data_IF_479922877040
#
_entry.id   IF_479922877040
#
_cell.length_a   1.000
_cell.length_b   1.000
_cell.length_c   1.000
_cell.angle_alpha   90.00
_cell.angle_beta   90.00
_cell.angle_gamma   90.00
#
_symmetry.space_group_name_H-M   'P 1'
#
loop_
_entity.id
_entity.type
_entity.pdbx_description
1 polymer ?
#
# COMPACT_ATOMS: atom_id res chain seq x y z
N UNK A 1 5.42 -15.05 -22.12
CA UNK A 1 4.33 -13.71 -22.09
C UNK A 1 5.14 -13.28 -20.13
N UNK A 2 6.25 -12.47 -20.40
CA UNK A 2 6.46 -12.00 -18.89
C UNK A 2 6.08 -11.16 -18.93
N UNK A 3 5.19 -11.93 -17.47
CA UNK A 3 4.44 -10.98 -16.19
C UNK A 3 4.96 -10.05 -15.48
N UNK A 4 4.96 -8.30 -16.15
CA UNK A 4 6.44 -7.50 -15.48
C UNK A 4 6.05 -6.66 -14.32
N UNK A 5 5.76 -7.88 -13.20
CA UNK A 5 5.74 -6.83 -12.26
C UNK A 5 7.05 -6.54 -11.33
N UNK A 6 6.55 -5.12 -10.92
CA UNK A 6 7.33 -4.83 -10.34
C UNK A 6 7.43 -4.79 -8.85
N UNK A 7 6.46 -5.26 -7.90
CA UNK A 7 6.49 -5.53 -6.21
C UNK A 7 5.45 -5.98 -6.22
N UNK A 8 5.42 -7.10 -5.20
CA UNK A 8 4.28 -7.78 -5.08
C UNK A 8 4.60 -7.89 -3.11
N UNK A 9 3.50 -7.64 -2.80
CA UNK A 9 3.58 -8.13 -1.31
C UNK A 9 2.25 -8.96 -0.89
N UNK A 10 2.00 -9.67 -0.28
CA UNK A 10 1.08 -9.99 0.04
C UNK A 10 1.06 -10.84 1.89
N UNK A 11 0.10 -10.32 2.77
CA UNK A 11 -0.02 -10.49 3.85
C UNK A 11 0.25 -11.50 4.70
N UNK A 12 -0.24 -12.75 4.27
CA UNK A 12 -0.03 -14.02 4.56
C UNK A 12 1.38 -14.48 4.74
N UNK A 13 2.39 -13.85 4.20
CA UNK A 13 3.58 -14.25 3.63
C UNK A 13 4.36 -13.92 4.42
N UNK A 14 4.40 -12.83 4.90
CA UNK A 14 4.83 -11.48 5.57
C UNK A 14 4.69 -12.80 6.86
N UNK A 15 6.22 -12.82 7.45
CA UNK A 15 6.54 -13.64 9.04
C UNK A 15 5.85 -13.08 9.68
N UNK A 16 5.57 -14.13 10.75
CA UNK A 16 3.82 -14.04 11.45
C UNK A 16 4.52 -13.42 12.79
N UNK A 17 5.64 -13.70 12.85
CA UNK A 17 6.50 -12.40 14.34
C UNK A 17 6.70 -10.80 14.00
N UNK A 18 6.48 -10.96 12.52
CA UNK A 18 6.41 -9.16 12.82
C UNK A 18 6.18 -8.33 12.97
N UNK A 19 6.78 -7.37 13.88
CA UNK A 19 6.70 -6.33 14.44
C UNK A 19 5.93 -5.33 13.56
N UNK A 20 4.70 -4.87 13.45
CA UNK A 20 4.78 -4.00 12.53
C UNK A 20 4.26 -2.19 13.76
N UNK A 21 4.28 -2.87 15.06
CA UNK A 21 4.87 -1.43 15.80
C UNK A 21 5.66 -0.95 16.44
N UNK A 22 6.92 -1.47 15.88
CA UNK A 22 7.97 -0.88 16.11
C UNK A 22 8.38 0.51 15.37
N UNK A 23 9.16 1.22 15.67
CA UNK A 23 9.47 2.24 15.69
C UNK A 23 10.81 2.82 15.38
N UNK A 24 11.44 3.68 14.21
CA UNK A 24 12.80 3.54 14.22
C UNK A 24 13.76 2.50 13.51
N UNK A 25 13.23 1.61 12.88
CA UNK A 25 13.49 0.37 12.63
C UNK A 25 13.04 0.13 11.17
N UNK A 26 13.41 -0.26 10.22
CA UNK A 26 12.95 -1.02 8.77
C UNK A 26 12.98 -2.32 9.28
N UNK A 27 11.99 -2.79 9.11
CA UNK A 27 12.35 -4.29 8.96
C UNK A 27 11.63 -4.40 7.42
N UNK A 28 12.17 -5.95 6.97
CA UNK A 28 12.16 -6.08 5.59
C UNK A 28 11.54 -7.32 5.16
N UNK A 29 10.52 -7.59 3.86
CA UNK A 29 9.96 -8.55 3.68
C UNK A 29 10.22 -9.06 1.91
N UNK A 30 10.53 -10.13 1.82
CA UNK A 30 10.38 -10.97 0.53
C UNK A 30 9.65 -10.30 -0.39
N UNK A 31 9.97 -9.62 -1.73
CA UNK A 31 9.24 -9.12 -2.91
C UNK A 31 8.78 -10.41 -3.70
N UNK A 32 7.36 -10.67 -3.16
CA UNK A 32 7.21 -11.57 -4.10
C UNK A 32 7.21 -11.96 -5.85
N UNK A 33 7.45 -10.80 -6.08
CA UNK A 33 7.57 -10.34 -8.13
C UNK A 33 9.25 -10.11 -8.09
N UNK A 34 10.11 -10.61 -6.90
CA UNK A 34 11.60 -10.37 -7.31
C UNK A 34 12.19 -11.05 -8.33
N UNK A 35 11.88 -12.24 -8.56
CA UNK A 35 12.18 -13.05 -9.90
C UNK A 35 12.36 -12.20 -11.32
N UNK A 36 10.86 -11.64 -11.25
CA UNK A 36 10.71 -10.54 -12.62
C UNK A 36 10.88 -9.17 -11.93
N UNK A 37 10.67 -8.91 -11.34
CA UNK A 37 11.38 -7.49 -10.95
C UNK A 37 13.13 -6.98 -11.52
N UNK A 38 14.04 -8.68 -10.89
CA UNK A 38 15.36 -8.56 -11.13
C UNK A 38 15.96 -8.58 -12.71
N UNK A 39 14.61 -9.03 -13.59
CA UNK A 39 15.10 -8.50 -14.86
C UNK A 39 15.20 -7.68 -15.83
N UNK A 40 13.36 -6.61 -14.62
CA UNK A 40 13.29 -5.73 -15.17
C UNK A 40 14.24 -4.22 -15.08
N UNK A 41 14.96 -4.00 -13.97
CA UNK A 41 15.53 -3.96 -13.23
C UNK A 41 16.97 -3.78 -12.89
N UNK A 42 17.63 -5.04 -13.53
CA UNK A 42 19.14 -5.36 -12.97
C UNK A 42 19.65 -5.65 -11.99
N UNK A 43 18.67 -4.73 -10.68
CA UNK A 43 18.89 -5.67 -9.43
C UNK A 43 19.05 -6.90 -8.78
N UNK A 44 19.51 -7.17 -7.51
CA UNK A 44 19.32 -8.21 -6.98
C UNK A 44 17.98 -8.36 -6.12
N UNK A 45 17.62 -9.61 -5.72
CA UNK A 45 16.57 -9.79 -5.14
C UNK A 45 16.65 -9.42 -3.39
N UNK A 46 18.06 -9.11 -3.22
CA UNK A 46 17.88 -8.64 -1.90
C UNK A 46 17.45 -6.72 -1.66
N UNK A 47 18.30 -6.26 -3.14
CA UNK A 47 17.57 -5.06 -3.34
C UNK A 47 16.23 -4.57 -3.42
N UNK A 48 15.27 -5.38 -3.73
CA UNK A 48 13.69 -5.25 -4.44
C UNK A 48 12.97 -5.96 -3.05
N UNK A 49 13.69 -6.14 -1.83
CA UNK A 49 12.97 -6.26 -0.56
C UNK A 49 12.23 -5.29 -0.76
N UNK A 50 10.70 -5.45 0.08
CA UNK A 50 9.55 -4.63 0.55
C UNK A 50 10.01 -3.91 2.22
N UNK A 51 10.39 -2.34 2.11
CA UNK A 51 10.77 -2.01 3.31
C UNK A 51 9.40 -1.69 4.05
N UNK A 52 9.49 -2.14 5.54
CA UNK A 52 7.94 -1.43 6.25
C UNK A 52 9.19 -0.32 7.76
N UNK A 53 8.09 0.31 7.47
CA UNK A 53 8.62 1.79 8.51
C UNK A 53 7.24 2.15 9.21
N UNK A 54 7.94 2.14 10.16
CA UNK A 54 6.25 2.71 10.83
C UNK A 54 7.17 4.06 11.96
N UNK A 55 6.27 5.16 11.85
CA UNK A 55 6.80 6.11 12.77
C UNK A 55 5.19 6.82 13.91
N UNK A 56 4.37 5.77 13.85
CA UNK A 56 2.98 5.56 14.94
C UNK A 56 3.26 5.85 16.15
N UNK A 57 2.30 6.22 17.03
CA UNK A 57 2.79 5.89 18.47
C UNK A 57 1.92 4.66 18.67
N UNK A 58 2.28 3.55 18.74
CA UNK A 58 1.31 1.97 18.75
C UNK A 58 1.22 1.91 20.45
N UNK A 59 1.79 2.08 21.43
CA UNK A 59 1.79 2.02 22.59
C UNK A 59 1.74 3.20 23.80
N UNK A 60 1.20 3.15 24.93
CA UNK A 60 0.82 4.19 25.96
C UNK A 60 -0.66 4.54 25.85
N UNK A 61 -0.55 6.06 26.21
CA UNK A 61 -2.13 6.86 26.30
C UNK A 61 -2.66 7.04 25.82
N UNK A 62 -1.89 7.44 24.18
CA UNK A 62 -2.51 7.93 23.69
C UNK A 62 -2.07 7.91 22.04
N UNK A 63 -2.32 6.32 21.72
CA UNK A 63 -2.39 6.08 20.55
C UNK A 63 -2.74 6.13 19.28
N UNK A 64 -2.24 6.54 18.26
CA UNK A 64 -2.49 6.99 16.89
C UNK A 64 -2.63 5.55 15.97
N UNK A 65 -2.08 4.38 16.26
CA UNK A 65 -2.71 2.89 15.34
C UNK A 65 -2.42 2.04 16.52
N UNK A 66 -3.09 0.66 16.66
CA UNK A 66 -2.85 -0.60 16.61
C UNK A 66 -2.47 -0.90 14.79
N UNK A 67 -1.62 -1.94 15.07
CA UNK A 67 -1.63 -2.95 14.18
C UNK A 67 -1.71 -4.18 14.80
N UNK A 68 -2.45 -5.21 14.18
CA UNK A 68 -2.88 -6.55 14.33
C UNK A 68 -2.83 -7.30 12.97
N UNK A 69 -2.79 -8.65 13.11
CA UNK A 69 -3.16 -9.89 11.66
C UNK A 69 -4.67 -10.01 12.25
N UNK A 70 -5.34 -10.25 10.96
CA UNK A 70 -6.30 -10.74 11.07
C UNK A 70 -6.35 -12.34 11.24
N UNK A 71 -7.37 -13.02 10.99
CA UNK A 71 -7.16 -14.90 11.91
C UNK A 71 -6.38 -15.00 10.83
N UNK A 72 -6.49 -14.96 9.19
CA UNK A 72 -5.99 -15.79 8.12
C UNK A 72 -4.86 -14.31 7.85
N UNK A 73 -4.14 -13.82 8.48
CA UNK A 73 -2.97 -12.88 8.21
C UNK A 73 -2.84 -11.71 7.81
N UNK A 74 -4.34 -11.19 7.13
CA UNK A 74 -4.60 -9.82 6.71
C UNK A 74 -4.01 -8.92 7.89
N UNK A 75 -3.17 -8.06 6.92
CA UNK A 75 -2.48 -6.80 8.41
C UNK A 75 -4.13 -5.54 8.24
N UNK A 76 -4.46 -5.52 9.97
CA UNK A 76 -5.13 -4.04 10.16
C UNK A 76 -5.11 -3.49 10.33
N UNK A 77 -4.32 -2.20 9.97
CA UNK A 77 -4.71 -0.88 10.51
C UNK A 77 -5.62 -0.55 11.21
N UNK A 78 -5.58 0.05 12.67
CA UNK A 78 -6.86 0.49 13.45
C UNK A 78 -6.25 1.96 13.65
N UNK A 79 -6.49 3.12 13.30
CA UNK A 79 -5.71 4.10 13.10
C UNK A 79 -6.67 4.82 14.07
N UNK A 80 -6.38 5.99 14.70
CA UNK A 80 -7.20 6.95 15.32
C UNK A 80 -7.66 8.63 14.94
N UNK A 81 -8.82 8.87 14.74
CA UNK A 81 -9.42 9.60 14.47
C UNK A 81 -9.08 10.98 15.39
N UNK A 82 -8.08 10.85 16.61
CA UNK A 82 -8.19 12.26 17.13
C UNK A 82 -7.11 12.12 17.96
N UNK A 83 -5.99 11.38 17.79
CA UNK A 83 -4.39 11.01 18.34
C UNK A 83 -3.89 11.45 17.22
N UNK A 84 -3.68 11.27 16.03
CA UNK A 84 -2.78 11.59 15.30
C UNK A 84 -2.28 13.24 15.12
N UNK A 85 -1.42 13.92 16.01
CA UNK A 85 -1.11 15.38 16.05
C UNK A 85 0.05 15.53 15.19
N UNK A 86 0.44 14.85 14.29
CA UNK A 86 1.78 14.66 13.49
C UNK A 86 1.60 14.03 12.68
N UNK A 87 1.97 14.18 11.24
CA UNK A 87 1.92 13.28 9.85
C UNK A 87 3.10 12.14 10.06
N UNK A 88 2.37 11.18 11.26
CA UNK A 88 3.34 10.00 11.39
C UNK A 88 2.64 9.12 10.68
N UNK A 89 3.13 7.86 10.01
CA UNK A 89 2.81 6.66 9.53
C UNK A 89 3.39 5.50 9.35
N UNK A 90 2.66 4.84 8.86
CA UNK A 90 3.03 3.18 8.68
C UNK A 90 2.77 2.65 7.42
N UNK A 91 4.19 2.08 6.58
CA UNK A 91 4.57 2.33 5.34
C UNK A 91 5.28 1.01 4.80
N UNK A 92 4.63 0.47 3.53
CA UNK A 92 5.76 -0.05 2.88
C UNK A 92 6.25 0.63 1.73
N UNK A 93 7.56 0.11 1.00
CA UNK A 93 8.32 0.84 0.47
C UNK A 93 9.20 0.12 -0.75
N UNK A 94 9.36 0.15 -1.56
CA UNK A 94 10.10 -0.79 -2.74
C UNK A 94 11.58 -0.13 -3.08
N UNK A 95 12.20 0.27 -2.53
CA UNK A 95 13.28 1.15 -2.78
C UNK A 95 14.20 0.98 -4.54
N UNK A 96 13.95 -0.30 -4.49
CA UNK A 96 15.00 -0.93 -5.76
C UNK A 96 14.09 -0.48 -7.06
N UNK A 97 12.86 -0.74 -6.99
CA UNK A 97 11.85 -0.07 -8.29
C UNK A 97 12.04 1.21 -8.33
N UNK A 98 13.14 1.64 -8.09
CA UNK A 98 12.61 3.24 -8.25
C UNK A 98 12.95 4.14 -9.51
N UNK A 99 14.67 3.79 -9.74
CA UNK A 99 15.00 4.13 -10.59
C UNK A 99 14.91 3.27 -11.82
N UNK A 100 13.82 2.18 -12.14
CA UNK A 100 13.23 1.40 -13.09
C UNK A 100 11.84 2.30 -13.42
N UNK A 101 11.20 2.97 -12.25
CA UNK A 101 9.83 3.72 -12.26
C UNK A 101 10.16 4.95 -12.88
N UNK A 102 11.63 5.50 -12.25
CA UNK A 102 11.90 7.02 -13.08
C UNK A 102 12.36 6.91 -14.39
N UNK A 103 13.00 6.32 -14.97
CA UNK A 103 13.25 5.91 -16.61
C UNK A 103 12.32 5.83 -17.31
N UNK A 104 10.88 5.02 -16.94
CA UNK A 104 9.92 4.48 -17.68
C UNK A 104 8.56 5.13 -17.63
N UNK A 105 8.68 6.38 -16.59
CA UNK A 105 7.60 6.98 -15.98
C UNK A 105 6.90 7.67 -17.12
N UNK A 106 7.41 8.44 -18.49
CA UNK A 106 7.23 8.81 -19.75
C UNK A 106 6.13 7.93 -21.17
N UNK A 107 7.08 6.63 -20.86
CA UNK A 107 6.54 5.91 -21.95
C UNK A 107 6.37 4.70 -21.29
N UNK A 108 6.10 4.40 -20.46
CA UNK A 108 4.99 2.82 -19.66
C UNK A 108 4.42 3.52 -19.14
N UNK A 109 3.29 2.67 -18.61
CA UNK A 109 2.16 2.55 -17.71
C UNK A 109 2.17 1.88 -16.41
N UNK A 110 1.73 2.20 -15.57
CA UNK A 110 2.02 1.15 -14.25
C UNK A 110 0.53 1.27 -13.88
N UNK A 111 0.55 -0.05 -12.87
CA UNK A 111 -1.10 -0.57 -12.28
C UNK A 111 -0.88 -1.07 -11.20
N UNK A 112 -1.38 -0.18 -9.91
CA UNK A 112 -1.38 -0.74 -8.99
C UNK A 112 -2.88 -1.47 -8.46
N UNK A 113 -2.64 -2.79 -7.61
CA UNK A 113 -3.90 -3.60 -6.90
C UNK A 113 -3.65 -3.32 -6.00
N UNK A 114 -4.73 -3.64 -4.78
CA UNK A 114 -5.05 -3.82 -3.80
C UNK A 114 -6.25 -4.60 -3.48
N UNK A 115 -5.79 -5.99 -2.78
CA UNK A 115 -6.50 -6.48 -1.78
C UNK A 115 -6.68 -6.06 -1.18
N UNK A 116 -8.33 -5.11 -0.63
CA UNK A 116 -8.23 -4.26 1.01
C UNK A 116 -9.71 -4.70 1.21
N UNK A 117 -10.06 -4.49 2.77
CA UNK A 117 -11.26 -4.33 3.19
C UNK A 117 -11.25 -2.81 4.43
N UNK A 118 -11.91 -1.67 4.02
CA UNK A 118 -12.02 -0.63 4.73
C UNK A 118 -13.07 -1.15 5.58
N UNK A 119 -12.42 -0.84 7.14
CA UNK A 119 -13.15 -1.37 8.33
C UNK A 119 -13.71 0.28 8.98
N UNK A 120 -13.01 1.32 8.70
CA UNK A 120 -13.61 2.67 9.08
C UNK A 120 -13.31 3.42 8.41
N UNK A 121 -14.23 4.66 8.05
CA UNK A 121 -14.14 5.42 6.90
C UNK A 121 -13.40 6.42 8.04
N UNK A 122 -12.73 7.35 7.22
CA UNK A 122 -12.13 8.63 7.72
C UNK A 122 -13.27 9.76 7.70
N UNK A 123 -12.81 10.67 8.43
CA UNK A 123 -13.78 12.10 8.78
C UNK A 123 -13.26 13.27 8.63
N UNK A 124 -14.35 14.14 8.51
CA UNK A 124 -14.62 15.74 7.63
C UNK A 124 -13.39 15.47 6.26
N UNK A 125 -13.36 16.99 5.74
CA UNK A 125 -13.25 17.22 4.23
C UNK A 125 -11.70 16.20 4.20
N UNK A 126 -10.72 16.06 4.86
CA UNK A 126 -9.46 15.21 4.62
C UNK A 126 -9.75 14.22 4.14
N UNK A 127 -10.70 13.48 4.85
CA UNK A 127 -11.08 11.82 4.79
C UNK A 127 -10.31 11.87 3.19
N UNK A 128 -11.04 12.55 2.35
CA UNK A 128 -11.34 12.81 0.26
C UNK A 128 -9.82 12.70 0.00
N UNK A 129 -8.54 13.47 0.88
CA UNK A 129 -7.43 13.57 0.82
C UNK A 129 -6.35 12.56 0.94
N UNK A 130 -6.91 11.93 2.57
CA UNK A 130 -6.11 10.90 2.14
C UNK A 130 -5.81 9.60 1.08
N UNK A 131 -4.33 9.31 1.59
CA UNK A 131 -3.87 8.63 0.36
C UNK A 131 -3.19 7.41 1.01
N UNK A 132 -3.63 6.28 0.15
CA UNK A 132 -3.05 4.57 0.62
C UNK A 132 -1.96 4.07 -0.46
N UNK A 133 -2.00 4.94 -1.39
CA UNK A 133 -0.58 4.70 -1.61
C UNK A 133 0.04 5.96 -2.79
N UNK A 134 1.08 5.92 -2.91
CA UNK A 134 1.79 6.93 -3.48
C UNK A 134 2.96 6.53 -4.10
N UNK A 135 3.24 7.44 -5.03
CA UNK A 135 4.57 7.50 -6.14
C UNK A 135 4.37 9.08 -7.24
N UNK A 136 5.35 9.39 -6.06
CA UNK A 136 5.19 11.34 -6.75
C UNK A 136 6.74 11.90 -6.41
N UNK A 137 6.81 13.09 -6.98
CA UNK A 137 8.17 13.58 -5.99
C UNK A 137 7.87 14.67 -5.11
N UNK A 138 9.08 14.82 -4.10
CA UNK A 138 8.57 15.59 -2.85
C UNK A 138 8.71 16.68 -2.86
N UNK A 139 8.38 17.24 -3.85
CA UNK A 139 7.80 18.62 -3.86
C UNK A 139 6.51 19.10 -4.84
N UNK A 140 5.58 19.41 -3.96
CA UNK A 140 4.18 19.47 -4.78
C UNK A 140 4.03 17.76 -4.96
N UNK A 141 3.67 17.04 -4.28
CA UNK A 141 3.10 15.49 -4.63
C UNK A 141 2.12 15.37 -5.13
N UNK A 142 0.78 16.13 -5.17
CA UNK A 142 -0.24 15.91 -5.42
C UNK A 142 -0.02 16.31 -7.22
N UNK A 143 0.79 17.80 -7.05
CA UNK A 143 0.66 18.27 -8.76
C UNK A 143 1.84 17.34 -9.34
N UNK A 144 2.95 16.36 -8.89
CA UNK A 144 3.70 15.74 -9.36
C UNK A 144 4.38 14.50 -8.85
N UNK A 145 3.46 13.95 -9.93
CA UNK A 145 2.73 12.28 -9.63
C UNK A 145 2.93 11.43 -10.28
N UNK A 146 3.38 10.24 -10.35
CA UNK A 146 2.91 8.49 -11.46
C UNK A 146 2.03 8.31 -10.38
N UNK A 147 1.65 7.93 -9.54
CA UNK A 147 0.26 7.10 -8.77
C UNK A 147 0.06 7.95 -7.65
N UNK A 148 -1.20 8.27 -7.93
CA UNK A 148 -1.82 8.38 -6.07
C UNK A 148 -3.35 7.73 -6.45
N UNK A 149 -3.24 6.78 -4.86
CA UNK A 149 -4.18 5.70 -4.42
C UNK A 149 -5.13 6.44 -3.50
N UNK A 150 -6.13 6.10 -3.79
CA UNK A 150 -7.20 5.96 -2.24
C UNK A 150 -8.12 5.13 -2.49
N UNK A 151 -8.27 4.71 -1.16
CA UNK A 151 -8.97 3.57 -1.28
C UNK A 151 -10.72 4.40 -1.00
N UNK A 152 -11.69 3.51 -1.11
CA UNK A 152 -13.11 4.19 -0.95
C UNK A 152 -13.36 4.38 0.60
N UNK A 153 -14.14 5.73 0.46
CA UNK A 153 -14.05 6.53 2.13
C UNK A 153 -15.54 5.72 2.32
N UNK A 154 -15.93 4.32 2.63
CA UNK A 154 -16.97 3.56 2.98
C UNK A 154 -16.80 2.54 3.34
N UNK A 155 -17.18 1.81 4.41
CA UNK A 155 -17.05 0.76 5.35
C UNK A 155 -17.61 -0.58 4.08
N UNK A 156 -17.08 -1.61 4.27
CA UNK A 156 -17.47 -2.79 3.16
C UNK A 156 -17.75 -4.17 4.00
N UNK A 157 -18.32 -4.43 4.24
CA UNK A 157 -18.38 -5.98 4.83
C UNK A 157 -17.63 -6.78 4.51
N UNK A 158 -17.03 -6.73 2.91
CA UNK A 158 -16.34 -7.98 2.23
C UNK A 158 -15.17 -7.07 1.56
N UNK A 159 -14.08 -7.68 1.67
CA UNK A 159 -12.79 -7.60 0.73
C UNK A 159 -13.00 -7.26 -0.29
N UNK A 160 -12.45 -6.59 -1.31
CA UNK A 160 -12.33 -5.74 -1.96
C UNK A 160 -11.15 -5.69 -3.11
N UNK A 161 -11.45 -5.97 -4.38
CA UNK A 161 -9.99 -5.05 -5.11
C UNK A 161 -9.94 -3.54 -5.52
N UNK A 162 -9.15 -3.10 -5.31
CA UNK A 162 -8.82 -1.65 -5.53
C UNK A 162 -7.99 -1.61 -6.70
N UNK A 163 -7.71 -1.38 -7.86
CA UNK A 163 -7.15 -0.72 -9.10
C UNK A 163 -6.73 0.49 -9.64
N UNK A 164 -6.15 1.09 -9.31
CA UNK A 164 -5.17 2.18 -9.83
C UNK A 164 -4.75 1.86 -11.26
N UNK A 165 -4.84 2.54 -12.07
CA UNK A 165 -3.68 3.20 -13.73
C UNK A 165 -2.67 4.34 -13.03
N UNK A 166 -1.50 4.52 -13.51
CA UNK A 166 -0.77 5.59 -13.14
C UNK A 166 -1.43 6.36 -14.39
N UNK A 167 -1.42 7.87 -13.53
CA UNK A 167 -2.16 8.60 -14.23
C UNK A 167 -0.84 10.36 -14.17
N UNK A 168 0.46 9.58 -14.95
CA UNK A 168 1.70 10.78 -14.86
C UNK A 168 1.34 12.16 -14.93
N UNK A 169 1.76 13.02 -14.05
CA UNK A 169 1.32 14.66 -14.08
C UNK A 169 2.82 15.51 -13.72
N UNK A 170 3.00 16.51 -14.26
CA UNK A 170 3.73 17.43 -13.30
C UNK A 170 5.14 17.01 -14.11
N UNK A 171 5.93 17.92 -12.99
CA UNK A 171 7.42 17.35 -13.38
C UNK A 171 7.54 15.79 -12.90
N UNK A 172 8.64 15.70 -13.61
CA UNK A 172 9.48 14.02 -13.79
C UNK A 172 10.04 13.97 -12.25
N UNK A 173 9.33 12.28 -11.70
CA UNK A 173 10.17 11.85 -11.13
C UNK A 173 11.61 11.45 -11.09
N UNK A 174 12.60 12.13 -10.43
CA UNK A 174 14.31 11.90 -10.20
C UNK A 174 14.36 10.41 -10.12
N UNK A 175 15.77 10.00 -10.19
CA UNK A 175 15.94 8.49 -10.24
C UNK A 175 16.29 8.32 -8.42
N UNK A 176 16.30 9.50 -7.60
CA UNK A 176 16.89 9.26 -6.42
C UNK A 176 15.81 9.74 -5.63
N UNK A 177 15.50 10.65 -5.86
CA UNK A 177 14.41 11.86 -4.24
C UNK A 177 12.86 11.48 -4.59
N UNK A 178 12.44 11.14 -4.17
CA UNK A 178 11.06 10.46 -4.62
C UNK A 178 9.56 9.69 -3.47
N UNK A 179 8.78 10.15 -3.61
CA UNK A 179 7.61 9.39 -2.32
C UNK A 179 7.54 7.77 -2.93
N UNK A 180 7.17 6.81 -2.27
CA UNK A 180 6.46 6.08 -2.88
C UNK A 180 6.12 4.87 -2.18
N UNK A 181 5.39 4.96 -0.99
CA UNK A 181 4.60 4.56 0.23
C UNK A 181 3.31 3.46 -0.87
N UNK A 182 3.62 2.36 -0.64
CA UNK A 182 3.18 1.63 -0.56
C UNK A 182 2.60 0.23 -0.67
N UNK A 183 1.45 -0.02 0.11
CA UNK A 183 0.59 0.88 1.08
C UNK A 183 0.57 1.24 2.16
N UNK A 184 0.27 2.53 2.93
CA UNK A 184 0.24 3.45 3.70
C UNK A 184 -0.83 3.98 4.57
N UNK A 185 -0.32 3.14 6.27
CA UNK A 185 -1.73 3.72 6.92
C UNK A 185 -1.25 4.94 7.69
N UNK A 186 -2.22 5.73 7.44
CA UNK A 186 -2.47 7.18 7.60
C UNK A 186 -1.80 8.12 6.69
N UNK A 187 -0.78 9.34 7.41
CA UNK A 187 -0.37 10.21 6.42
C UNK A 187 0.54 9.54 5.54
N UNK A 188 0.43 9.61 4.18
CA UNK A 188 0.98 8.94 3.09
C UNK A 188 2.15 10.81 3.28
N UNK A 189 3.46 9.96 2.72
CA UNK A 189 4.47 11.35 2.70
C UNK A 189 3.96 12.39 1.58
N UNK A 190 4.66 13.57 2.39
CA UNK A 190 3.91 14.70 1.63
C UNK A 190 2.60 14.87 1.75
N UNK A 191 1.61 14.25 2.48
CA UNK A 191 0.77 14.97 2.64
C UNK A 191 0.48 15.53 4.17
N UNK A 192 1.51 14.81 5.51
CA UNK A 192 1.46 15.24 6.69
C UNK A 192 0.48 15.51 7.30
N UNK A 193 0.57 17.09 7.80
CA UNK A 193 -0.57 17.16 9.17
C UNK A 193 -2.41 17.21 8.38
N UNK A 194 -1.81 17.79 6.94
CA UNK A 194 -3.29 17.48 6.07
C UNK A 194 -4.07 16.59 6.32
N UNK A 195 -3.52 15.68 6.16
CA UNK A 195 -5.04 14.43 6.88
C UNK A 195 -4.93 13.67 8.28
N UNK A 196 -4.40 14.49 9.10
CA UNK A 196 -4.15 13.56 10.19
C UNK A 196 -6.25 13.48 11.02
N UNK A 197 -6.04 12.88 11.33
CA UNK A 197 -7.28 12.44 12.36
C UNK A 197 -8.25 12.31 10.98
N UNK A 198 -7.77 11.95 9.81
CA UNK A 198 -9.02 11.83 9.15
C UNK A 198 -8.44 10.74 7.75
N UNK A 199 -7.70 9.52 8.79
CA UNK A 199 -7.32 8.47 8.04
C UNK A 199 -8.22 7.24 7.94
N UNK A 200 -7.98 6.37 7.08
CA UNK A 200 -9.05 5.58 7.15
C UNK A 200 -8.84 4.18 8.19
N UNK A 201 -9.52 3.22 8.61
CA UNK A 201 -8.90 1.54 9.30
C UNK A 201 -9.55 1.00 8.44
N UNK A 202 -8.28 0.11 8.51
CA UNK A 202 -8.60 -0.70 6.92
C UNK A 202 -7.47 -1.93 7.04
N UNK A 203 -8.11 -3.11 6.39
CA UNK A 203 -7.27 -4.35 6.40
C UNK A 203 -6.70 -4.74 4.68
N UNK A 204 -4.93 -4.57 5.30
CA UNK A 204 -4.03 -4.93 4.24
C UNK A 204 -4.25 -6.70 3.63
N UNK A 205 -4.59 -7.12 2.63
CA UNK A 205 -4.41 -8.48 2.13
C UNK A 205 -3.35 -8.93 1.42
N UNK A 206 -3.20 -7.88 0.02
CA UNK A 206 -2.08 -7.61 -0.90
C UNK A 206 -1.90 -6.47 -1.88
N UNK A 207 -0.95 -5.90 -2.15
CA UNK A 207 -0.41 -4.73 -2.80
C UNK A 207 0.29 -5.28 -3.87
N UNK A 208 0.18 -4.98 -5.34
CA UNK A 208 0.79 -5.15 -6.16
C UNK A 208 0.79 -4.07 -7.42
N UNK A 209 2.70 -3.85 -7.48
CA UNK A 209 2.62 -3.28 -8.89
C UNK A 209 2.93 -3.59 -9.73
N UNK A 210 2.62 -3.47 -11.16
CA UNK A 210 2.90 -3.77 -12.21
C UNK A 210 3.20 -2.99 -13.35
N UNK A 211 4.21 -3.35 -14.29
CA UNK A 211 4.30 -2.58 -15.11
C UNK A 211 3.54 -2.79 -16.68
N UNK A 212 2.86 -2.18 -16.62
CA UNK A 212 1.68 -2.38 -18.15
C UNK A 212 1.63 -2.65 -19.33
N UNK A 213 2.83 -1.44 -19.64
CA UNK A 213 3.12 -1.27 -21.10
C UNK A 213 4.14 -2.69 -21.02
N UNK A 214 5.66 -2.45 -20.41
CA UNK A 214 6.18 -4.12 -20.68
C UNK A 214 5.50 -5.46 -20.26
N UNK A 215 4.90 -5.52 -19.47
CA UNK A 215 3.85 -6.99 -19.63
C UNK A 215 3.27 -7.07 -20.59
N UNK A 216 2.90 -6.11 -22.22
CA UNK A 216 1.92 -6.22 -23.03
C UNK A 216 0.43 -6.92 -22.63
N UNK A 217 0.06 -6.98 -21.12
CA UNK A 217 -0.93 -7.14 -20.75
C UNK A 217 -2.04 -5.66 -20.89
N UNK A 218 -3.49 -5.64 -21.18
CA UNK A 218 -4.19 -4.88 -21.27
C UNK A 218 -4.48 -4.52 -19.40
N UNK A 219 -4.95 -3.02 -19.19
CA UNK A 219 -5.21 -3.05 -17.50
C UNK A 219 -6.30 -3.59 -17.72
N UNK A 220 -7.43 -3.70 -18.60
CA UNK A 220 -8.52 -4.17 -17.71
C UNK A 220 -8.63 -5.73 -17.96
N UNK A 221 -7.40 -6.44 -18.36
CA UNK A 221 -7.25 -7.87 -18.56
C UNK A 221 -6.51 -8.49 -17.17
N UNK A 222 -5.58 -7.78 -16.79
CA UNK A 222 -4.34 -7.12 -15.26
C UNK A 222 -5.65 -7.20 -14.27
N UNK A 223 -6.68 -6.36 -14.64
CA UNK A 223 -7.99 -6.38 -13.37
C UNK A 223 -8.74 -7.29 -13.14
N UNK A 224 -8.89 -8.03 -14.41
CA UNK A 224 -10.20 -9.00 -14.29
C UNK A 224 -9.07 -10.85 -13.66
N UNK A 225 -7.70 -10.34 -13.91
CA UNK A 225 -6.90 -11.15 -13.47
C UNK A 225 -7.10 -11.24 -12.18
N UNK A 226 -6.34 -10.17 -11.44
CA UNK A 226 -6.71 -9.68 -9.70
C UNK A 226 -7.74 -10.01 -9.26
N UNK A 227 -8.98 -9.38 -10.14
CA UNK A 227 -10.19 -9.92 -9.37
C UNK A 227 -10.88 -11.66 -9.14
N UNK A 228 -10.24 -12.37 -10.57
CA UNK A 228 -9.89 -13.74 -9.94
C UNK A 228 -9.38 -14.34 -8.91
N UNK A 229 -7.83 -13.60 -8.79
CA UNK A 229 -7.28 -14.21 -7.66
C UNK A 229 -7.95 -13.70 -6.51
N UNK A 230 -8.66 -12.44 -6.54
CA UNK A 230 -9.42 -12.06 -5.27
C UNK A 230 -10.17 -13.18 -4.89
N UNK A 231 -11.29 -13.46 -5.65
CA UNK A 231 -12.24 -14.45 -5.61
C UNK A 231 -11.97 -15.81 -5.14
N UNK A 232 -10.50 -16.24 -5.85
CA UNK A 232 -9.65 -17.45 -5.20
C UNK A 232 -9.20 -17.53 -3.69
N UNK A 233 -9.06 -16.58 -4.02
CA UNK A 233 -8.36 -16.27 -2.14
C UNK A 233 -9.29 -15.74 -1.03
N UNK A 234 -10.81 -15.63 -1.16
CA UNK A 234 -11.94 -15.39 -0.34
C UNK A 234 -12.83 -16.10 -0.46
N UNK A 235 -12.78 -16.67 -1.60
CA UNK A 235 -13.57 -17.90 -2.02
C UNK A 235 -13.66 -19.40 -1.06
N UNK A 236 -14.61 -20.09 -1.38
CA UNK A 236 -14.76 -21.41 -0.70
C UNK A 236 -13.04 -22.14 -0.73
N UNK A 237 -12.47 -22.43 0.50
CA UNK A 237 -11.43 -22.87 0.78
C UNK A 237 -9.93 -22.57 0.32
N UNK A 238 -10.34 -20.95 -0.07
CA UNK A 238 -8.92 -19.82 -0.23
C UNK A 238 -8.60 -19.73 0.81
N UNK A 239 -6.97 -19.18 0.99
CA UNK A 239 -6.29 -18.99 1.92
C UNK A 239 -6.99 -17.60 2.77
N UNK A 240 -7.63 -16.83 2.17
CA UNK A 240 -8.28 -15.86 3.43
C UNK A 240 -10.19 -16.57 3.32
N UNK A 241 -10.18 -17.37 2.72
CA UNK A 241 -11.71 -17.78 3.19
C UNK A 241 -12.16 -17.88 4.84
N UNK A 242 -13.52 -17.12 5.23
CA UNK A 242 -13.79 -16.84 6.09
C UNK A 242 -12.98 -16.12 7.11
N UNK A 243 -12.28 -14.81 6.76
CA UNK A 243 -11.38 -14.76 7.51
C UNK A 243 -12.20 -13.22 8.72
N UNK A 244 -11.60 -13.14 10.19
CA UNK A 244 -11.87 -12.52 10.69
C UNK A 244 -10.95 -11.67 11.49
N UNK A 245 -11.88 -10.10 11.80
CA UNK A 245 -11.24 -9.41 12.31
C UNK A 245 -10.67 -8.73 13.84
N UNK A 246 -10.26 -9.78 14.68
CA UNK A 246 -10.26 -9.68 16.17
C UNK A 246 -10.87 -8.25 16.62
N UNK A 247 -10.17 -6.84 16.37
CA UNK A 247 -10.57 -5.92 17.35
C UNK A 247 -11.58 -4.94 16.18
N UNK A 248 -12.28 -4.41 17.29
CA UNK A 248 -13.32 -3.09 16.09
C UNK A 248 -12.41 -1.59 16.33
N UNK A 249 -12.52 -1.12 15.12
CA UNK A 249 -11.79 0.31 14.80
C UNK A 249 -12.16 1.26 15.83
N UNK A 250 -13.07 0.91 16.47
CA UNK A 250 -13.82 1.92 17.53
C UNK A 250 -12.86 1.77 19.06
N UNK A 251 -12.09 0.86 19.03
CA UNK A 251 -10.93 1.03 19.99
C UNK A 251 -10.34 1.89 19.91
N UNK A 252 -9.77 2.47 19.15
CA UNK A 252 -9.33 3.99 18.99
C UNK A 252 -10.42 5.22 18.88
N UNK A 253 -10.30 5.87 19.69
CA UNK A 253 -10.94 7.19 18.78
C UNK A 253 -10.67 7.57 17.72
#
# INVERSE_FOLDING_TARGET
MLDARCSMLDAEKIAADSNFSATAVTTYTDNLAAEVAVELTGKTATDLRLAWNNSLVTTGAALEALFERTVKGGIHGIVSLLNQQIGHRGRFQCPGIMEYNAAHQNDHQFALFMHDRVTRIGEGTSAQQSVESIISTQVSPSANRLIISRLPNAISDNPGLHSQLSDKAGTDLPPTVYYQDRPVFVAASGFGTLVNNACKSWVLYRCHLVDVTASGIAFAELTAAEQQLLNVNFGTGGKYAGDTIPTSPSALP
#
